data_IF_882810494801
#
_entry.id   IF_882810494801
#
_cell.length_a   1.000
_cell.length_b   1.000
_cell.length_c   1.000
_cell.angle_alpha   90.00
_cell.angle_beta   90.00
_cell.angle_gamma   90.00
#
_symmetry.space_group_name_H-M   'P 1'
#
loop_
_entity.id
_entity.type
_entity.pdbx_description
1 polymer ?
#
# COMPACT_ATOMS: atom_id res chain seq x y z
N UNK A 1 -9.94 15.07 -4.98
CA UNK A 1 -9.42 13.90 -4.71
C UNK A 1 -8.54 13.62 -5.72
N UNK A 2 -9.42 12.92 -6.83
CA UNK A 2 -8.87 12.05 -8.39
C UNK A 2 -7.93 12.74 -8.72
N UNK A 3 -7.36 14.15 -8.75
CA UNK A 3 -6.43 15.27 -9.56
C UNK A 3 -5.49 14.78 -8.33
N UNK A 4 -5.32 14.48 -7.58
CA UNK A 4 -4.68 14.52 -6.56
C UNK A 4 -3.66 13.21 -6.65
N UNK A 5 -4.53 11.94 -7.03
CA UNK A 5 -4.22 11.00 -7.27
C UNK A 5 -3.51 10.62 -8.58
N UNK A 6 -4.22 11.43 -9.94
CA UNK A 6 -3.04 11.20 -11.23
C UNK A 6 -1.89 12.05 -11.02
N UNK A 7 -1.45 13.21 -10.40
CA UNK A 7 -0.17 13.91 -9.81
C UNK A 7 0.60 12.70 -9.18
N UNK A 8 0.29 12.28 -8.08
CA UNK A 8 0.76 11.03 -7.50
C UNK A 8 1.75 10.12 -8.37
N UNK A 9 0.25 9.57 -9.29
CA UNK A 9 0.62 8.84 -9.78
C UNK A 9 1.95 9.14 -11.28
N UNK A 10 2.05 10.42 -11.90
CA UNK A 10 3.08 10.76 -12.33
C UNK A 10 4.09 11.05 -11.43
N UNK A 11 4.45 11.41 -10.35
CA UNK A 11 5.57 11.74 -9.96
C UNK A 11 6.27 10.71 -9.51
N UNK A 12 5.37 9.47 -8.96
CA UNK A 12 5.86 8.30 -8.82
C UNK A 12 6.54 7.30 -9.76
N UNK A 13 6.74 7.63 -10.95
CA UNK A 13 7.15 7.18 -12.50
C UNK A 13 7.09 5.88 -12.66
N UNK A 14 5.00 5.45 -12.25
CA UNK A 14 4.39 4.63 -12.48
C UNK A 14 4.39 3.81 -13.86
N UNK A 15 5.10 2.93 -13.93
CA UNK A 15 5.74 2.25 -15.38
C UNK A 15 3.93 1.61 -15.92
N UNK A 16 2.87 1.86 -15.54
CA UNK A 16 1.59 1.31 -15.74
C UNK A 16 1.24 2.05 -17.25
N UNK A 17 0.56 1.54 -18.23
CA UNK A 17 0.40 2.21 -19.84
C UNK A 17 -0.31 2.71 -19.72
N UNK A 18 -1.76 2.51 -18.81
CA UNK A 18 -2.66 3.34 -18.91
C UNK A 18 -3.13 3.98 -17.75
N UNK A 19 -3.65 5.46 -17.76
CA UNK A 19 -4.43 6.33 -16.69
C UNK A 19 -4.99 5.69 -15.85
N UNK A 20 -6.17 4.81 -15.85
CA UNK A 20 -6.75 4.31 -15.01
C UNK A 20 -5.92 3.50 -13.90
N UNK A 21 -5.01 2.45 -14.39
CA UNK A 21 -4.03 1.64 -13.81
C UNK A 21 -2.98 2.60 -12.95
N UNK A 22 -2.60 3.26 -13.02
CA UNK A 22 -1.78 4.38 -12.46
C UNK A 22 -2.72 5.01 -11.39
N UNK A 23 -3.85 5.51 -11.37
CA UNK A 23 -4.57 6.15 -10.69
C UNK A 23 -4.80 4.82 -9.76
N UNK A 24 -5.10 3.64 -10.12
CA UNK A 24 -5.27 2.44 -9.14
C UNK A 24 -4.09 2.38 -8.00
N UNK A 25 -2.92 2.65 -8.86
CA UNK A 25 -1.75 1.72 -8.26
C UNK A 25 -1.52 3.34 -6.94
N UNK A 26 -2.00 4.44 -7.65
CA UNK A 26 -1.69 5.22 -6.76
C UNK A 26 -2.57 5.40 -5.19
N UNK A 27 -3.72 5.24 -5.65
CA UNK A 27 -4.67 4.89 -4.69
C UNK A 27 -4.34 3.88 -3.74
N UNK A 28 -3.79 2.82 -4.02
CA UNK A 28 -3.37 1.20 -3.38
C UNK A 28 -2.10 1.68 -2.27
N UNK A 29 -1.62 2.76 -2.83
CA UNK A 29 -0.33 3.32 -2.03
C UNK A 29 -0.93 3.89 -0.76
N UNK A 30 -1.63 4.73 -0.89
CA UNK A 30 -2.51 5.96 0.44
C UNK A 30 -3.33 4.74 1.20
N UNK A 31 -4.30 3.58 0.10
CA UNK A 31 -5.13 3.01 1.33
C UNK A 31 -4.13 1.99 2.15
N UNK A 32 -3.18 1.42 1.64
CA UNK A 32 -2.23 0.44 2.66
C UNK A 32 -1.28 1.43 3.46
N UNK A 33 -1.35 2.93 3.43
CA UNK A 33 0.12 3.24 4.46
C UNK A 33 -1.21 3.57 5.90
N UNK A 34 -0.47 3.12 6.96
CA UNK A 34 -1.52 2.89 8.39
C UNK A 34 -1.23 4.11 8.35
N UNK A 35 -0.59 5.41 8.27
CA UNK A 35 -0.68 6.67 8.86
C UNK A 35 -1.66 7.49 7.78
N UNK A 36 -2.18 7.01 6.88
CA UNK A 36 -2.94 7.64 5.92
C UNK A 36 -4.89 7.52 7.03
N UNK A 37 -5.20 8.87 7.46
CA UNK A 37 -6.25 9.09 7.70
C UNK A 37 -7.62 8.82 7.55
N UNK A 38 -8.72 8.19 7.79
CA UNK A 38 -9.98 7.47 7.16
C UNK A 38 -10.55 8.27 6.48
N UNK A 39 -10.83 9.67 6.58
CA UNK A 39 -11.20 10.82 6.17
C UNK A 39 -10.54 10.66 4.79
N UNK A 40 -9.60 10.53 4.64
CA UNK A 40 -8.92 10.54 3.17
C UNK A 40 -8.47 9.00 2.62
N UNK A 41 -8.76 7.77 3.18
CA UNK A 41 -9.32 7.08 2.73
C UNK A 41 -10.57 6.64 2.26
N UNK A 42 -11.82 7.40 2.50
CA UNK A 42 -13.11 7.48 1.79
C UNK A 42 -13.09 8.12 0.96
N UNK A 43 -12.49 9.27 0.83
CA UNK A 43 -12.30 10.34 -0.11
C UNK A 43 -11.21 9.60 -1.47
N UNK A 44 -10.24 9.08 -1.28
CA UNK A 44 -9.71 8.39 -2.09
C UNK A 44 -10.63 7.15 -2.68
N UNK A 45 -11.92 6.76 -2.01
CA UNK A 45 -12.24 5.60 -2.38
C UNK A 45 -13.00 6.21 -3.14
N UNK A 46 -13.84 7.34 -2.70
CA UNK A 46 -15.08 7.72 -3.43
C UNK A 46 -14.54 8.52 -5.18
N UNK A 47 -13.24 8.95 -5.09
CA UNK A 47 -12.87 9.32 -6.16
C UNK A 47 -12.26 8.11 -7.24
N UNK A 48 -11.83 7.09 -6.83
CA UNK A 48 -11.93 6.36 -7.62
C UNK A 48 -12.97 5.20 -7.89
N UNK A 49 -13.96 5.30 -7.05
CA UNK A 49 -15.43 4.75 -7.80
C UNK A 49 -16.12 5.31 -8.85
N UNK A 50 -15.76 6.59 -9.26
CA UNK A 50 -16.12 7.62 -10.11
C UNK A 50 -15.27 7.32 -11.57
N UNK A 51 -14.04 6.28 -11.53
CA UNK A 51 -13.24 6.64 -12.67
C UNK A 51 -13.64 5.65 -13.60
N UNK A 52 -14.15 5.42 -14.92
CA UNK A 52 -14.48 4.59 -15.95
C UNK A 52 -13.75 3.42 -15.88
N UNK A 53 -14.44 2.22 -16.12
CA UNK A 53 -13.49 0.77 -15.60
C UNK A 53 -13.52 0.27 -14.07
N UNK A 54 -13.78 1.21 -13.21
CA UNK A 54 -14.31 0.55 -12.20
C UNK A 54 -15.75 0.13 -11.81
N UNK A 55 -15.20 -1.24 -11.19
CA UNK A 55 -16.55 -1.78 -11.05
C UNK A 55 -17.05 -1.86 -9.55
N UNK A 56 -17.75 -2.86 -8.83
CA UNK A 56 -18.18 -3.31 -7.79
C UNK A 56 -17.91 -5.00 -8.63
N UNK A 57 -16.84 -5.66 -7.92
CA UNK A 57 -16.58 -7.05 -7.82
C UNK A 57 -16.77 -8.57 -7.17
N UNK A 58 -17.09 -7.89 -6.00
CA UNK A 58 -17.86 -8.70 -5.00
C UNK A 58 -18.51 -7.89 -4.13
N UNK A 59 -20.10 -8.04 -4.09
CA UNK A 59 -20.94 -7.30 -2.81
C UNK A 59 -20.93 -7.39 -1.71
N UNK A 60 -20.40 -9.12 -1.39
CA UNK A 60 -20.42 -9.15 -0.21
C UNK A 60 -18.81 -9.78 0.21
N UNK A 61 -17.66 -8.93 -0.24
CA UNK A 61 -16.47 -9.27 0.65
C UNK A 61 -16.15 -9.19 1.78
N UNK A 62 -15.22 -10.51 2.44
CA UNK A 62 -14.86 -10.64 3.51
C UNK A 62 -13.49 -9.77 3.85
N UNK A 63 -13.24 -9.38 4.78
CA UNK A 63 -11.77 -8.62 5.53
C UNK A 63 -11.94 -8.73 7.04
N UNK A 64 -11.15 -9.36 7.71
CA UNK A 64 -10.76 -8.89 9.11
C UNK A 64 -12.24 -9.26 9.79
N UNK A 65 -12.91 -10.22 9.20
CA UNK A 65 -14.76 -10.73 10.01
C UNK A 65 -15.40 -9.54 9.76
N UNK A 66 -15.18 -8.45 8.83
CA UNK A 66 -16.47 -7.18 8.35
C UNK A 66 -16.49 -7.56 7.20
N UNK A 67 -17.79 -7.12 6.76
CA UNK A 67 -17.98 -7.72 5.06
C UNK A 67 -18.40 -6.20 5.07
N UNK A 68 -18.31 -6.36 3.42
CA UNK A 68 -17.95 -5.30 2.90
C UNK A 68 -18.67 -5.44 1.33
N UNK A 69 -17.98 -4.32 0.51
CA UNK A 69 -17.96 -3.89 -0.94
C UNK A 69 -16.99 -4.07 -1.41
N UNK A 70 -15.98 -4.91 -2.32
CA UNK A 70 -15.34 -4.64 -3.27
C UNK A 70 -15.13 -4.02 -4.51
N UNK A 71 -14.26 -3.36 -4.92
CA UNK A 71 -13.91 -2.58 -5.93
C UNK A 71 -12.79 -3.32 -7.01
N UNK A 72 -12.60 -3.36 -8.32
CA UNK A 72 -11.69 -3.63 -8.87
C UNK A 72 -11.98 -2.95 -10.65
N UNK A 73 -10.74 -2.99 -11.12
CA UNK A 73 -10.70 -2.57 -12.59
C UNK A 73 -11.19 -3.24 -13.81
N UNK A 74 -10.30 -4.63 -13.72
CA UNK A 74 -10.03 -5.68 -14.73
C UNK A 74 -9.76 -6.58 -13.73
N UNK A 75 -9.47 -8.07 -14.87
CA UNK A 75 -8.86 -9.12 -14.35
C UNK A 75 -7.37 -9.01 -13.92
N UNK A 76 -6.83 -7.85 -14.57
CA UNK A 76 -5.49 -7.73 -15.02
C UNK A 76 -4.33 -6.83 -13.58
N UNK A 77 -5.47 -6.39 -13.07
CA UNK A 77 -5.34 -6.05 -11.75
C UNK A 77 -5.90 -6.63 -10.62
N UNK A 78 -4.82 -7.79 -9.73
CA UNK A 78 -6.11 -8.26 -8.80
C UNK A 78 -5.90 -7.88 -7.71
N UNK A 79 -5.99 -6.45 -7.32
CA UNK A 79 -5.86 -6.05 -5.97
C UNK A 79 -7.37 -5.51 -5.78
N UNK A 80 -8.11 -5.72 -5.29
CA UNK A 80 -9.52 -5.05 -4.86
C UNK A 80 -9.78 -3.97 -3.81
N UNK A 81 -9.98 -3.22 -3.81
CA UNK A 81 -10.69 -2.45 -2.33
C UNK A 81 -11.88 -2.74 -1.90
N UNK A 82 -11.70 -2.78 -0.66
CA UNK A 82 -12.91 -3.48 0.40
C UNK A 82 -13.42 -2.14 0.98
N UNK A 83 -14.56 -1.81 1.17
CA UNK A 83 -15.24 -1.04 1.49
C UNK A 83 -16.33 -1.05 2.30
N UNK A 84 -17.05 -0.28 3.78
CA UNK A 84 -18.53 -0.49 4.07
C UNK A 84 -19.38 0.32 3.35
N UNK A 85 -19.87 0.12 2.46
CA UNK A 85 -21.35 0.29 1.99
C UNK A 85 -22.11 1.70 2.61
N UNK A 86 -22.26 1.82 3.96
CA UNK A 86 -22.86 2.46 4.92
C UNK A 86 -22.29 3.76 5.29
N UNK A 87 -21.27 3.41 5.56
CA UNK A 87 -20.04 4.55 5.55
C UNK A 87 -19.31 5.41 4.84
N UNK A 88 -18.80 4.45 3.64
CA UNK A 88 -17.89 4.61 3.31
C UNK A 88 -16.40 4.33 3.76
N UNK A 89 -16.43 3.42 4.76
CA UNK A 89 -15.00 3.32 5.59
C UNK A 89 -14.18 2.37 4.73
N UNK A 90 -12.42 2.37 4.67
CA UNK A 90 -11.75 1.35 4.19
C UNK A 90 -11.86 0.17 5.07
N UNK A 91 -12.04 -0.91 4.45
CA UNK A 91 -11.69 -2.35 5.05
C UNK A 91 -10.89 -3.00 5.12
N UNK A 92 -10.37 -2.48 3.82
CA UNK A 92 -8.71 -3.51 3.60
C UNK A 92 -8.61 -3.60 2.08
N UNK A 93 -8.13 -4.45 1.64
CA UNK A 93 -7.53 -5.17 0.43
C UNK A 93 -7.80 -7.02 0.27
N UNK A 94 -8.52 -6.86 -0.98
CA UNK A 94 -8.02 -8.29 -1.35
C UNK A 94 -7.22 -8.74 -2.75
N UNK A 95 -6.72 -9.74 -2.66
CA UNK A 95 -5.66 -9.90 -3.68
C UNK A 95 -4.67 -9.41 -3.39
N UNK A 96 -3.46 -9.64 -4.52
CA UNK A 96 -1.76 -9.13 -4.51
C UNK A 96 -1.65 -8.81 -5.81
N UNK A 97 -1.38 -6.95 -6.14
CA UNK A 97 -0.22 -6.40 -7.40
C UNK A 97 0.38 -7.81 -7.70
N UNK A 98 0.20 -8.14 -9.31
CA UNK A 98 0.86 -8.92 -9.80
C UNK A 98 2.79 -9.27 -9.41
N UNK A 99 3.20 -10.15 -9.18
CA UNK A 99 4.14 -10.88 -9.17
C UNK A 99 5.65 -9.64 -9.57
N UNK A 100 6.05 -8.88 -10.00
CA UNK A 100 6.99 -8.06 -10.65
C UNK A 100 8.28 -8.64 -10.38
N UNK A 101 9.28 -8.75 -10.56
CA UNK A 101 10.75 -9.42 -10.73
C UNK A 101 11.18 -8.93 -9.23
N UNK A 102 10.69 -7.71 -8.85
CA UNK A 102 11.37 -6.88 -8.08
C UNK A 102 10.25 -6.90 -6.53
N UNK A 103 9.33 -7.87 -6.56
CA UNK A 103 8.40 -8.19 -5.73
C UNK A 103 8.40 -9.20 -4.71
N UNK A 104 8.33 -8.65 -3.45
CA UNK A 104 9.40 -9.32 -2.21
C UNK A 104 8.04 -9.32 -1.41
N UNK A 105 6.63 -10.08 -1.71
CA UNK A 105 5.55 -10.43 -0.36
C UNK A 105 5.59 -11.60 -0.65
N UNK A 106 4.85 -12.14 0.73
CA UNK A 106 5.46 -13.23 1.21
C UNK A 106 3.94 -14.10 0.39
N UNK A 107 4.16 -15.50 0.05
CA UNK A 107 3.26 -16.14 -0.84
C UNK A 107 2.05 -16.57 0.50
N UNK A 108 1.96 -15.98 1.17
CA UNK A 108 0.70 -16.00 2.91
C UNK A 108 1.32 -14.36 3.54
N UNK A 109 0.27 -13.70 3.51
CA UNK A 109 0.31 -13.01 4.46
C UNK A 109 0.78 -12.73 5.66
N UNK A 110 2.21 -12.68 6.43
CA UNK A 110 2.58 -12.82 7.71
C UNK A 110 3.81 -11.99 7.87
N UNK A 111 3.93 -10.58 7.99
CA UNK A 111 4.98 -10.21 8.94
C UNK A 111 4.13 -9.80 10.08
N UNK A 112 4.13 -10.36 11.31
CA UNK A 112 3.92 -9.84 12.11
C UNK A 112 4.71 -9.79 13.01
N UNK A 113 5.26 -8.48 13.39
CA UNK A 113 6.58 -7.86 14.02
C UNK A 113 6.01 -7.95 15.68
N UNK A 114 5.99 -8.62 15.94
CA UNK A 114 6.17 -8.37 17.77
C UNK A 114 7.52 -8.37 18.47
N UNK A 115 7.48 -7.01 18.82
CA UNK A 115 8.49 -6.09 19.24
C UNK A 115 8.25 -6.44 20.97
N UNK A 116 9.29 -6.86 22.25
CA UNK A 116 9.28 -6.68 23.16
C UNK A 116 10.48 -5.88 23.64
N UNK A 117 9.24 -4.85 23.94
CA UNK A 117 10.10 -3.57 24.90
C UNK A 117 10.20 -3.60 26.22
N UNK A 118 11.75 -2.89 26.44
CA UNK A 118 11.91 -2.67 28.21
C UNK A 118 12.23 -0.89 28.15
N UNK A 119 11.87 -0.70 29.42
CA UNK A 119 11.68 0.33 29.40
C UNK A 119 13.83 0.59 30.36
N UNK A 120 14.50 1.25 29.53
CA UNK A 120 15.68 0.92 30.04
C UNK A 120 16.25 2.35 30.50
N UNK A 121 16.86 2.87 31.50
CA UNK A 121 17.71 3.65 31.97
C UNK A 121 18.69 4.74 31.28
N UNK A 122 19.20 3.91 30.14
CA UNK A 122 20.13 4.72 29.08
C UNK A 122 20.07 4.12 27.85
N UNK A 123 20.08 5.24 26.59
CA UNK A 123 20.24 4.40 25.08
C UNK A 123 21.39 3.39 25.30
N UNK A 124 21.49 2.15 24.59
CA UNK A 124 21.64 1.26 24.25
C UNK A 124 23.12 2.06 23.19
N UNK A 125 24.44 1.51 23.61
CA UNK A 125 25.61 2.05 22.99
C UNK A 125 26.10 1.36 21.56
N UNK A 126 26.30 1.84 20.44
CA UNK A 126 26.53 1.26 19.13
C UNK A 126 27.84 0.52 19.21
N UNK A 127 27.52 -0.57 18.82
CA UNK A 127 29.01 -1.86 18.68
C UNK A 127 29.63 -1.13 18.40
N UNK A 128 31.62 -1.16 18.96
CA UNK A 128 32.86 -0.63 18.82
C UNK A 128 33.25 -0.76 16.94
N UNK A 129 32.69 -1.43 16.33
CA UNK A 129 33.21 -1.40 15.01
C UNK A 129 32.19 -0.93 14.41
N UNK A 130 31.03 -0.34 14.48
CA UNK A 130 30.27 0.69 13.55
C UNK A 130 30.45 0.92 12.44
N UNK A 131 31.62 2.00 13.25
CA UNK A 131 32.87 2.81 12.03
C UNK A 131 33.51 2.40 11.15
N UNK A 132 34.09 1.59 11.42
CA UNK A 132 34.91 0.60 10.30
C UNK A 132 34.76 0.29 8.85
N UNK A 133 33.54 -0.21 9.42
CA UNK A 133 32.56 -0.69 7.95
C UNK A 133 32.00 0.62 7.02
N UNK A 134 31.92 1.49 7.97
CA UNK A 134 31.05 2.69 6.80
C UNK A 134 32.43 3.75 5.88
N UNK A 135 33.60 3.00 6.69
CA UNK A 135 35.04 3.50 5.66
C UNK A 135 35.79 2.61 4.97
N UNK A 136 35.31 1.53 4.81
CA UNK A 136 35.78 0.95 3.61
C UNK A 136 34.99 0.86 2.30
N UNK A 137 33.62 0.95 2.26
CA UNK A 137 32.54 1.45 1.46
C UNK A 137 32.80 2.39 0.31
N UNK A 138 33.48 3.47 0.75
CA UNK A 138 33.48 4.56 -0.21
C UNK A 138 35.04 4.81 -0.16
N UNK A 139 35.91 4.26 -0.20
CA UNK A 139 37.65 4.07 -1.31
C UNK A 139 36.79 4.49 -2.72
N UNK A 140 37.95 5.20 -3.12
CA UNK A 140 37.91 5.96 -4.97
C UNK A 140 38.44 4.85 -5.51
N UNK A 141 37.38 4.65 -6.74
CA UNK A 141 37.49 3.21 -7.41
C UNK A 141 39.03 3.18 -8.36
N UNK A 142 39.65 2.62 -8.52
CA UNK A 142 41.13 2.19 -9.10
C UNK A 142 41.14 2.39 -10.28
#
# INVERSE_FOLDING_TARGET
MLRALRDLARTSGSEFSDDLSAVWGAAFWLLSDPQTPDAVNAEVLRAVALEDGVRVVDRRAHVDGRLGVALGIDEKYPVQFVFDPNDGAFLGLIGHPARSKNWVGPDEPRWTTTFESRIVDSAPRPPENLLDDFEQSNGPPA
#
